data_IF_188768451729
#
_entry.id   IF_188768451729
#
_cell.length_a   1.000
_cell.length_b   1.000
_cell.length_c   1.000
_cell.angle_alpha   90.00
_cell.angle_beta   90.00
_cell.angle_gamma   90.00
#
_symmetry.space_group_name_H-M   'P 1'
#
loop_
_entity.id
_entity.type
_entity.pdbx_description
1 polymer ?
#
# COMPACT_ATOMS: atom_id res chain seq x y z
N UNK A 1 -13.75 6.81 10.47
CA UNK A 1 -12.11 6.33 10.22
C UNK A 1 -11.43 7.39 9.56
N UNK A 2 -11.87 8.67 9.59
CA UNK A 2 -11.08 9.75 8.89
C UNK A 2 -9.23 10.18 9.13
N UNK A 3 -8.99 9.59 10.57
CA UNK A 3 -7.39 9.44 10.97
C UNK A 3 -7.06 8.50 9.90
N UNK A 4 -7.42 7.37 9.59
CA UNK A 4 -6.61 6.42 8.92
C UNK A 4 -6.22 7.11 7.62
N UNK A 5 -7.45 8.05 6.89
CA UNK A 5 -7.11 8.18 5.42
C UNK A 5 -6.18 9.72 6.23
N UNK A 6 -6.05 10.62 6.91
CA UNK A 6 -5.21 11.26 6.83
C UNK A 6 -3.74 10.84 7.53
N UNK A 7 -3.53 9.93 8.36
CA UNK A 7 -2.23 9.27 8.50
C UNK A 7 -2.04 8.60 6.94
N UNK A 8 -2.56 7.98 6.00
CA UNK A 8 -2.07 7.47 4.72
C UNK A 8 -1.60 8.04 3.97
N UNK A 9 -2.39 9.43 3.81
CA UNK A 9 -1.85 10.53 3.05
C UNK A 9 -0.38 10.98 3.46
N UNK A 10 -0.20 11.67 5.13
CA UNK A 10 0.98 11.75 5.11
C UNK A 10 2.49 10.35 5.28
N UNK A 11 2.35 9.31 5.20
CA UNK A 11 2.61 8.34 5.00
C UNK A 11 3.08 8.42 3.53
N UNK A 12 2.41 8.79 2.66
CA UNK A 12 2.38 8.46 1.22
C UNK A 12 3.62 9.79 0.86
N UNK A 13 3.30 11.08 1.25
CA UNK A 13 4.16 12.08 1.33
C UNK A 13 5.30 11.71 2.03
N UNK A 14 5.61 11.09 3.27
CA UNK A 14 6.68 11.15 3.59
C UNK A 14 7.41 9.67 2.40
N UNK A 15 6.91 9.06 2.21
CA UNK A 15 7.63 8.20 1.28
C UNK A 15 8.36 8.67 -0.08
N UNK A 16 7.66 9.73 -0.37
CA UNK A 16 8.12 10.43 -1.75
C UNK A 16 9.19 11.00 -1.62
N UNK A 17 9.19 11.87 0.35
CA UNK A 17 10.47 12.43 0.29
C UNK A 17 11.59 11.57 0.48
N UNK A 18 11.43 10.20 1.17
CA UNK A 18 12.47 9.42 1.69
C UNK A 18 12.98 8.67 0.08
N UNK A 19 12.04 8.46 -0.81
CA UNK A 19 12.37 8.33 -2.28
C UNK A 19 13.43 8.85 -2.67
N UNK A 20 13.63 10.56 -2.50
CA UNK A 20 14.12 11.49 -3.46
C UNK A 20 15.59 11.58 -2.22
N UNK A 21 15.41 11.47 -0.95
CA UNK A 21 16.67 11.25 -0.20
C UNK A 21 17.32 9.95 0.07
N UNK A 22 17.26 8.74 -1.41
CA UNK A 22 17.63 7.84 -1.08
C UNK A 22 17.69 7.03 0.46
N UNK A 23 16.49 7.11 1.11
CA UNK A 23 16.09 6.11 1.95
C UNK A 23 15.35 5.33 1.44
N UNK A 24 15.73 4.36 0.27
CA UNK A 24 15.10 3.17 -0.05
C UNK A 24 14.38 2.73 0.45
N UNK A 25 14.74 1.82 1.82
CA UNK A 25 14.19 1.01 3.15
C UNK A 25 13.02 1.73 3.76
N UNK A 26 13.02 2.87 4.32
CA UNK A 26 12.09 3.49 4.63
C UNK A 26 11.35 3.74 3.63
N UNK A 27 11.35 4.50 2.63
CA UNK A 27 10.43 4.73 1.60
C UNK A 27 9.51 3.11 1.52
N UNK A 28 9.70 2.37 1.20
CA UNK A 28 9.09 1.03 0.56
C UNK A 28 8.40 0.62 2.19
N UNK A 29 8.87 0.89 3.42
CA UNK A 29 8.08 0.77 4.62
C UNK A 29 6.82 1.90 4.70
N UNK A 30 7.06 2.82 3.85
CA UNK A 30 6.05 4.34 4.29
C UNK A 30 4.96 3.64 3.05
N UNK A 31 5.67 3.80 2.05
CA UNK A 31 4.27 3.43 0.72
C UNK A 31 3.75 1.80 1.64
N UNK A 32 3.74 0.96 2.09
CA UNK A 32 3.54 -0.53 2.39
C UNK A 32 2.19 0.30 3.71
N UNK A 33 2.57 1.29 4.36
CA UNK A 33 1.80 1.91 5.72
C UNK A 33 0.55 2.83 5.01
N UNK A 34 1.18 3.33 4.19
CA UNK A 34 0.42 4.14 3.22
C UNK A 34 -1.04 3.57 2.43
N UNK A 35 -0.58 2.51 1.61
CA UNK A 35 -1.79 1.56 1.24
C UNK A 35 -2.04 0.78 2.18
N UNK A 36 -1.76 0.25 3.05
CA UNK A 36 -2.63 -0.46 3.94
C UNK A 36 -3.46 0.46 4.76
N UNK A 37 -3.38 1.45 5.44
CA UNK A 37 -4.16 2.37 6.27
C UNK A 37 -5.26 2.79 5.15
N UNK A 38 -5.13 3.25 3.70
CA UNK A 38 -6.08 3.37 2.91
C UNK A 38 -6.97 2.20 2.80
N UNK A 39 -6.57 1.29 2.64
CA UNK A 39 -7.25 -0.03 2.20
C UNK A 39 -8.16 -0.29 3.13
N UNK A 40 -7.83 -0.10 4.47
CA UNK A 40 -8.27 -0.60 5.74
C UNK A 40 -9.51 0.65 5.60
N UNK A 41 -9.37 1.91 5.75
CA UNK A 41 -9.99 3.13 5.28
C UNK A 41 -10.84 2.92 4.38
N UNK A 42 -10.86 2.46 3.24
CA UNK A 42 -11.93 2.40 2.22
C UNK A 42 -13.43 1.24 2.79
N UNK A 43 -12.58 -0.13 2.86
CA UNK A 43 -13.05 -1.12 3.29
C UNK A 43 -14.13 -0.53 4.32
N UNK A 44 -13.62 -0.05 5.54
CA UNK A 44 -14.65 0.82 6.35
C UNK A 44 -15.48 1.80 5.90
N UNK A 45 -15.32 1.70 5.06
CA UNK A 45 -16.60 2.92 4.29
C UNK A 45 -17.26 2.00 3.82
N UNK A 46 -17.53 0.92 3.21
CA UNK A 46 -17.98 -0.24 2.42
C UNK A 46 -18.55 -1.26 3.55
N UNK A 47 -18.17 -1.05 4.69
CA UNK A 47 -18.61 -2.33 5.34
C UNK A 47 -19.20 -1.67 6.61
N UNK A 48 -18.55 -0.52 7.21
CA UNK A 48 -19.15 0.21 8.52
C UNK A 48 -18.15 -0.50 9.95
N UNK A 49 -17.06 -1.41 9.05
CA UNK A 49 -16.77 -2.25 10.79
C UNK A 49 -15.18 -1.89 10.05
N UNK A 50 -14.05 -2.04 11.13
CA UNK A 50 -12.30 -2.42 11.28
C UNK A 50 -11.98 -3.43 10.84
N UNK A 51 -11.69 -3.83 9.31
CA UNK A 51 -10.82 -4.83 9.08
C UNK A 51 -9.79 -5.32 9.95
N UNK A 52 -9.56 -6.71 10.20
CA UNK A 52 -8.66 -6.81 11.14
C UNK A 52 -7.31 -7.51 10.24
N UNK A 53 -7.71 -7.31 8.66
CA UNK A 53 -6.49 -8.51 8.01
C UNK A 53 -5.24 -7.18 8.03
N UNK A 54 -3.96 -7.38 8.15
CA UNK A 54 -3.02 -6.86 8.69
C UNK A 54 -1.85 -6.66 7.40
N UNK A 55 -2.11 -7.17 5.84
CA UNK A 55 -1.24 -7.30 4.83
C UNK A 55 -2.31 -6.51 3.83
N UNK A 56 -1.20 -5.67 3.14
CA UNK A 56 -2.09 -4.97 1.82
C UNK A 56 -2.78 -6.05 0.77
N UNK A 57 -2.45 -7.16 0.58
CA UNK A 57 -2.75 -7.48 -0.53
C UNK A 57 -4.24 -8.39 -0.18
N UNK A 58 -4.09 -9.59 1.17
CA UNK A 58 -5.22 -9.71 1.85
C UNK A 58 -6.74 -8.60 1.59
N UNK A 59 -5.64 -7.41 2.20
CA UNK A 59 -7.36 -6.35 1.82
C UNK A 59 -7.34 -5.61 0.78
N UNK A 60 -6.60 -6.13 -0.25
CA UNK A 60 -7.22 -5.81 -1.87
C UNK A 60 -8.17 -6.83 -2.35
N UNK A 61 -7.38 -7.91 -1.87
CA UNK A 61 -8.60 -9.12 -2.27
C UNK A 61 -9.89 -8.56 -1.85
N UNK A 62 -9.82 -8.42 -0.59
CA UNK A 62 -10.85 -8.17 0.43
C UNK A 62 -12.21 -7.11 -0.91
N UNK A 63 -11.39 -6.12 -0.95
CA UNK A 63 -11.75 -4.76 -1.81
C UNK A 63 -12.62 -5.46 -2.89
N UNK A 64 -11.38 -6.27 -3.28
CA UNK A 64 -11.65 -6.52 -4.78
C UNK A 64 -13.41 -7.61 -4.99
N UNK A 65 -13.19 -8.65 -3.66
CA UNK A 65 -14.69 -9.40 -3.64
C UNK A 65 -15.67 -8.71 -2.94
N UNK A 66 -15.50 -7.89 -2.12
CA UNK A 66 -16.47 -6.37 -2.31
C UNK A 66 -17.11 -5.65 -3.19
N UNK A 67 -16.59 -5.46 -4.21
CA UNK A 67 -16.61 -4.21 -5.26
C UNK A 67 -16.74 -4.48 -6.92
N UNK A 68 -16.24 -6.04 -6.77
CA UNK A 68 -16.22 -6.76 -7.97
C UNK A 68 -15.16 -5.72 -9.21
N UNK A 69 -14.19 -5.24 -8.56
CA UNK A 69 -13.71 -4.19 -9.41
C UNK A 69 -12.52 -4.65 -10.12
N UNK A 70 -12.42 -5.15 -11.39
CA UNK A 70 -11.87 -6.10 -12.46
C UNK A 70 -10.58 -5.16 -13.00
N UNK A 71 -10.54 -4.37 -12.70
CA UNK A 71 -8.66 -3.35 -12.85
C UNK A 71 -7.71 -3.65 -11.39
N UNK A 72 -8.54 -3.48 -10.69
CA UNK A 72 -8.16 -3.73 -9.10
C UNK A 72 -7.35 -4.99 -8.89
N UNK A 73 -8.38 -5.57 -9.51
CA UNK A 73 -7.65 -7.54 -9.51
C UNK A 73 -6.79 -7.55 -10.48
N UNK A 74 -7.21 -7.18 -11.78
CA UNK A 74 -6.06 -6.88 -13.05
C UNK A 74 -4.56 -6.18 -12.44
N UNK A 75 -4.23 -5.41 -11.57
CA UNK A 75 -3.39 -5.33 -10.86
C UNK A 75 -3.42 -6.12 -9.96
N UNK A 76 -3.55 -6.46 -9.04
CA UNK A 76 -2.92 -7.60 -8.02
C UNK A 76 -2.81 -8.62 -8.58
N UNK A 77 -2.92 -9.22 -9.74
CA UNK A 77 -2.64 -10.60 -10.31
C UNK A 77 -1.73 -10.20 -11.55
N UNK A 78 -1.03 -8.56 -12.09
CA UNK A 78 0.06 -8.39 -12.82
C UNK A 78 1.33 -7.65 -11.61
N UNK A 79 0.67 -7.51 -10.45
CA UNK A 79 2.06 -6.86 -9.78
C UNK A 79 2.01 -7.74 -8.52
N UNK A 80 1.37 -8.44 -8.12
CA UNK A 80 1.44 -9.69 -7.26
C UNK A 80 3.29 -9.58 -6.17
N UNK A 81 3.66 -9.79 -7.14
CA UNK A 81 5.38 -9.89 -6.98
C UNK A 81 5.65 -8.33 -5.85
N UNK A 82 5.58 -7.38 -6.58
CA UNK A 82 5.59 -5.81 -5.45
C UNK A 82 4.77 -5.62 -4.36
N UNK A 83 3.30 -6.17 -4.78
CA UNK A 83 2.76 -6.16 -3.62
C UNK A 83 3.03 -7.21 -2.36
N UNK A 84 3.78 -8.22 -2.61
CA UNK A 84 4.25 -9.06 -1.71
C UNK A 84 5.81 -8.56 -1.27
N UNK A 85 6.29 -7.83 -2.20
CA UNK A 85 7.53 -6.68 -1.96
C UNK A 85 7.23 -5.72 -0.63
N UNK A 86 5.92 -5.33 -1.18
CA UNK A 86 5.57 -3.86 0.25
C UNK A 86 5.38 -4.93 1.34
N UNK A 87 4.79 -5.76 1.55
CA UNK A 87 4.27 -6.54 2.40
C UNK A 87 5.69 -7.22 3.66
N UNK A 88 6.38 -7.18 2.53
CA UNK A 88 7.78 -8.03 3.31
C UNK A 88 8.51 -6.97 4.09
N UNK A 89 8.22 -5.45 3.45
CA UNK A 89 8.56 -4.60 4.16
C UNK A 89 8.83 -3.91 5.22
N UNK A 90 7.25 -4.25 5.18
CA UNK A 90 6.96 -4.39 6.94
C UNK A 90 7.16 -4.54 8.21
N UNK A 91 7.95 -6.20 7.76
CA UNK A 91 8.43 -7.43 8.46
C UNK A 91 10.43 -7.18 8.46
N UNK A 92 10.34 -6.70 7.07
CA UNK A 92 12.21 -6.52 7.31
C UNK A 92 12.50 -5.37 7.63
N UNK A 93 12.05 -4.53 7.73
CA UNK A 93 12.20 -2.89 8.36
C UNK A 93 12.42 -2.79 10.02
N UNK A 94 12.03 -4.14 10.38
CA UNK A 94 11.81 -4.86 11.72
C UNK A 94 13.11 -5.74 12.28
N UNK A 95 12.81 -6.16 11.66
CA UNK A 95 13.90 -7.65 11.82
C UNK A 95 14.79 -8.20 10.37
N UNK A 96 15.01 -7.88 9.48
CA UNK A 96 15.96 -7.96 8.28
C UNK A 96 16.74 -6.99 7.94
N UNK A 97 18.17 -7.49 7.52
CA UNK A 97 19.17 -6.06 7.11
C UNK A 97 18.64 -6.40 5.74
N UNK A 98 18.02 -5.78 5.17
CA UNK A 98 17.37 -6.00 3.58
C UNK A 98 17.80 -4.67 2.56
N UNK A 99 18.18 -4.67 1.66
CA UNK A 99 18.67 -3.06 0.90
C UNK A 99 17.80 -3.27 -0.05
N UNK A 100 16.99 -2.28 -0.02
CA UNK A 100 16.01 -2.12 -1.64
C UNK A 100 16.99 -1.23 -2.22
N UNK A 101 16.46 -1.38 -3.89
CA UNK A 101 17.30 -0.20 -4.83
C UNK A 101 15.85 0.75 -4.79
N UNK A 102 16.27 2.06 -5.71
CA UNK A 102 15.79 2.70 -6.25
C UNK A 102 14.60 2.05 -7.38
N UNK A 103 14.95 1.26 -8.20
CA UNK A 103 13.56 0.97 -9.37
C UNK A 103 12.97 0.30 -8.48
N UNK A 104 13.11 -0.89 -7.96
CA UNK A 104 12.09 -1.67 -6.76
C UNK A 104 10.76 -0.37 -6.15
N UNK A 105 11.71 0.75 -5.38
CA UNK A 105 10.45 1.59 -4.59
C UNK A 105 9.91 2.72 -5.42
N UNK A 106 10.53 2.84 -6.79
CA UNK A 106 10.17 3.66 -7.86
C UNK A 106 8.96 2.71 -8.52
N UNK A 107 8.72 1.56 -8.83
CA UNK A 107 7.91 0.66 -8.93
C UNK A 107 6.60 0.51 -7.77
N UNK A 108 7.03 0.40 -7.04
CA UNK A 108 5.92 0.29 -5.41
C UNK A 108 5.01 1.35 -5.61
N UNK A 109 6.13 2.74 -5.40
CA UNK A 109 5.15 3.95 -5.28
C UNK A 109 4.38 3.75 -6.88
N UNK A 110 4.45 3.68 -7.92
CA UNK A 110 3.69 3.64 -8.88
C UNK A 110 2.22 2.88 -8.96
N UNK A 111 2.58 1.20 -8.29
CA UNK A 111 1.74 0.51 -7.92
C UNK A 111 0.67 1.35 -7.17
N UNK A 112 0.67 1.55 -5.62
CA UNK A 112 0.35 2.23 -4.74
C UNK A 112 -0.45 3.38 -5.61
N UNK A 113 0.00 4.15 -6.02
CA UNK A 113 -0.86 5.36 -6.83
C UNK A 113 -1.99 4.89 -7.35
N UNK A 114 -1.27 4.13 -8.58
CA UNK A 114 -2.62 3.59 -9.56
C UNK A 114 -3.68 2.98 -8.84
N UNK A 115 -3.75 2.02 -7.80
CA UNK A 115 -4.78 0.96 -6.72
C UNK A 115 -5.28 2.54 -6.28
N UNK A 116 -5.11 3.67 -5.73
CA UNK A 116 -5.39 4.55 -5.60
C UNK A 116 -6.35 5.44 -5.95
N UNK A 117 -5.34 5.76 -7.51
CA UNK A 117 -6.42 6.36 -8.24
C UNK A 117 -7.42 5.59 -8.62
N UNK A 118 -7.00 4.41 -8.62
CA UNK A 118 -8.55 3.44 -9.24
C UNK A 118 -9.88 3.54 -8.22
N UNK A 119 -9.05 3.54 -6.89
CA UNK A 119 -10.48 3.22 -5.47
C UNK A 119 -11.02 5.39 -5.70
N UNK A 120 -10.57 5.88 -6.42
CA UNK A 120 -11.32 7.75 -6.80
C UNK A 120 -10.63 8.22 -5.56
N UNK A 121 -9.21 8.18 -5.12
CA UNK A 121 -8.54 8.36 -4.11
C UNK A 121 -7.43 9.14 -4.28
N UNK A 122 -6.56 9.75 -5.36
CA UNK A 122 -6.07 10.65 -5.47
C UNK A 122 -6.06 12.03 -5.40
#
# INVERSE_FOLDING_TARGET
MEFLKRNAIDFLNYAKLLLRDGKYNLALFSLEQALQLWLKYYISTLTGSFPKACDVVNLLRRIIELTKNEKLKEILDSEISTLDLLKQAYIASRYLPTNYDKEAVEKALNIVEAILNELGIS
#
